data_IF_389557221744
#
_entry.id   IF_389557221744
#
_cell.length_a   1.000
_cell.length_b   1.000
_cell.length_c   1.000
_cell.angle_alpha   90.00
_cell.angle_beta   90.00
_cell.angle_gamma   90.00
#
_symmetry.space_group_name_H-M   'P 1'
#
loop_
_entity.id
_entity.type
_entity.pdbx_description
1 polymer ?
#
# COMPACT_ATOMS: atom_id res chain seq x y z
N UNK A 1 5.15 -14.69 9.05
CA UNK A 1 5.40 -13.55 7.53
C UNK A 1 4.36 -13.92 6.36
N UNK A 2 4.36 -13.33 6.03
CA UNK A 2 3.54 -13.28 5.03
C UNK A 2 3.78 -12.51 3.73
N UNK A 3 5.02 -12.18 3.21
CA UNK A 3 5.58 -12.07 2.35
C UNK A 3 5.66 -13.01 1.06
N UNK A 4 5.31 -12.87 -0.12
CA UNK A 4 5.31 -14.05 -1.19
C UNK A 4 4.41 -15.59 -0.35
N UNK A 5 3.87 -15.39 0.18
CA UNK A 5 2.82 -16.63 1.11
C UNK A 5 3.73 -17.62 1.34
N UNK A 6 5.20 -17.69 1.53
CA UNK A 6 6.37 -18.47 1.98
C UNK A 6 5.84 -18.44 3.65
N UNK A 7 6.31 -19.94 4.03
CA UNK A 7 6.28 -20.52 5.58
C UNK A 7 7.71 -20.13 5.76
N UNK A 8 8.07 -20.86 7.20
CA UNK A 8 9.53 -20.50 7.58
C UNK A 8 10.37 -21.71 7.27
N UNK A 9 9.48 -22.55 6.74
CA UNK A 9 10.62 -23.88 5.70
C UNK A 9 10.45 -24.19 4.65
N UNK A 10 10.02 -22.94 3.95
CA UNK A 10 9.50 -22.65 2.66
C UNK A 10 10.89 -22.39 1.63
N UNK A 11 11.35 -23.13 0.32
CA UNK A 11 12.73 -22.64 -0.15
C UNK A 11 12.11 -20.84 -0.66
N UNK A 12 13.62 -19.80 0.18
CA UNK A 12 13.50 -18.52 -0.36
C UNK A 12 14.25 -18.65 -1.81
N UNK A 13 13.90 -17.65 -2.76
CA UNK A 13 14.28 -17.69 -3.87
C UNK A 13 15.82 -16.92 -3.83
N UNK A 14 16.66 -17.46 -4.31
CA UNK A 14 18.28 -17.09 -4.09
C UNK A 14 18.26 -16.14 -5.39
N UNK A 15 19.39 -15.05 -4.90
CA UNK A 15 20.28 -14.27 -5.96
C UNK A 15 19.77 -14.57 -7.52
N UNK A 16 20.42 -16.26 -7.98
CA UNK A 16 20.84 -16.50 -8.78
C UNK A 16 19.18 -16.97 -9.51
N UNK A 17 18.12 -17.73 -8.79
CA UNK A 17 16.89 -17.15 -9.48
C UNK A 17 15.77 -16.66 -9.80
N UNK A 18 16.59 -14.97 -8.74
CA UNK A 18 15.80 -13.82 -8.88
C UNK A 18 16.46 -13.37 -10.46
N UNK A 19 17.94 -13.44 -10.77
CA UNK A 19 18.41 -13.28 -11.80
C UNK A 19 17.82 -14.03 -13.29
N UNK A 20 17.94 -15.12 -13.42
CA UNK A 20 17.02 -16.19 -14.45
C UNK A 20 15.76 -15.58 -14.56
N UNK A 21 14.84 -15.60 -13.63
CA UNK A 21 13.48 -14.73 -13.41
C UNK A 21 13.67 -13.62 -14.69
N UNK A 22 14.70 -12.96 -14.43
CA UNK A 22 14.74 -11.26 -15.12
C UNK A 22 14.60 -11.75 -16.45
N UNK A 23 15.47 -12.63 -16.99
CA UNK A 23 16.30 -13.35 -17.84
C UNK A 23 15.36 -13.72 -18.73
N UNK A 24 14.26 -14.33 -18.48
CA UNK A 24 13.80 -15.07 -18.97
C UNK A 24 12.44 -13.99 -19.36
N UNK A 25 12.21 -13.12 -18.57
CA UNK A 25 11.31 -11.88 -19.17
C UNK A 25 11.96 -11.39 -20.24
N UNK A 26 13.05 -10.79 -19.84
CA UNK A 26 13.70 -10.17 -21.16
C UNK A 26 13.32 -11.03 -22.61
N UNK A 27 14.21 -12.41 -22.50
CA UNK A 27 14.11 -13.22 -23.53
C UNK A 27 12.37 -13.27 -24.50
N UNK A 28 11.74 -13.35 -23.44
CA UNK A 28 10.18 -13.28 -23.89
C UNK A 28 9.68 -12.25 -24.34
N UNK A 29 10.37 -10.69 -23.96
CA UNK A 29 10.06 -9.43 -24.72
C UNK A 29 8.88 -9.03 -23.54
N UNK A 30 8.50 -9.58 -22.70
CA UNK A 30 7.58 -9.24 -21.60
C UNK A 30 7.46 -8.01 -20.62
N UNK A 31 8.80 -8.02 -20.14
CA UNK A 31 9.20 -6.75 -19.76
C UNK A 31 8.28 -5.75 -19.53
N UNK A 32 8.57 -4.68 -20.52
CA UNK A 32 7.39 -3.42 -20.88
C UNK A 32 5.82 -3.89 -20.68
N UNK A 33 5.55 -5.11 -21.23
CA UNK A 33 4.22 -5.16 -21.00
C UNK A 33 3.80 -5.44 -19.12
N UNK A 34 4.67 -6.05 -18.84
CA UNK A 34 4.12 -6.00 -17.33
C UNK A 34 4.43 -5.30 -16.53
N UNK A 35 4.87 -4.20 -16.73
CA UNK A 35 5.42 -3.12 -16.23
C UNK A 35 4.74 -1.93 -16.08
N UNK A 36 4.24 -1.88 -17.64
CA UNK A 36 3.38 -0.70 -17.85
C UNK A 36 1.51 -1.52 -16.93
N UNK A 37 1.25 -3.03 -16.90
CA UNK A 37 0.73 -3.11 -16.47
C UNK A 37 0.43 -2.80 -14.80
N UNK A 38 1.84 -3.12 -14.07
CA UNK A 38 1.91 -2.74 -13.07
C UNK A 38 1.74 -1.23 -12.96
N UNK A 39 1.92 -0.42 -13.68
CA UNK A 39 2.01 0.76 -13.45
C UNK A 39 0.99 1.89 -13.79
N UNK A 40 -0.05 0.70 -14.52
CA UNK A 40 -1.34 0.94 -14.27
C UNK A 40 -2.46 0.74 -12.89
N UNK A 41 -2.29 -0.21 -12.43
CA UNK A 41 -2.55 -0.72 -11.13
C UNK A 41 -2.08 0.16 -10.04
N UNK A 42 -0.83 1.00 -9.97
CA UNK A 42 -0.68 1.88 -9.39
C UNK A 42 -1.20 3.13 -9.14
N UNK A 43 -1.10 3.65 -10.59
CA UNK A 43 -2.06 4.49 -10.96
C UNK A 43 -3.42 4.50 -10.19
N UNK A 44 -4.38 3.74 -10.89
CA UNK A 44 -5.81 3.35 -9.97
C UNK A 44 -5.45 3.32 -8.72
N UNK A 45 -4.59 3.06 -8.01
CA UNK A 45 -4.16 3.03 -6.30
C UNK A 45 -4.12 4.13 -5.85
N UNK A 46 -3.68 5.57 -6.87
CA UNK A 46 -3.59 6.59 -6.08
C UNK A 46 -1.87 7.28 -6.22
N UNK A 47 -1.39 5.51 -6.75
CA UNK A 47 0.66 6.11 -6.66
C UNK A 47 0.82 6.57 -7.97
N UNK A 48 1.68 7.91 -8.17
CA UNK A 48 1.98 8.00 -9.19
C UNK A 48 3.59 7.49 -8.91
N UNK A 49 4.28 6.57 -9.40
CA UNK A 49 5.66 6.04 -9.44
C UNK A 49 6.23 7.36 -10.72
N UNK A 50 7.22 7.89 -9.53
CA UNK A 50 8.19 9.02 -10.35
C UNK A 50 9.56 8.12 -10.78
N UNK A 51 9.58 7.59 -11.91
CA UNK A 51 10.78 7.43 -13.25
C UNK A 51 12.31 7.12 -12.12
N UNK A 52 12.70 6.06 -11.36
CA UNK A 52 13.97 5.71 -10.56
C UNK A 52 13.97 5.76 -9.11
N UNK A 53 12.49 5.83 -8.38
CA UNK A 53 11.89 5.73 -7.37
C UNK A 53 11.91 4.25 -7.29
N UNK A 54 12.89 3.57 -6.14
CA UNK A 54 12.96 2.38 -5.31
C UNK A 54 11.70 2.64 -4.02
N UNK A 55 10.82 1.86 -4.77
CA UNK A 55 9.33 2.13 -3.58
C UNK A 55 9.43 0.50 -2.58
N UNK A 56 10.19 0.82 -1.49
CA UNK A 56 10.09 -0.44 -0.49
C UNK A 56 8.97 -0.48 0.31
N UNK A 57 7.84 -1.03 -0.15
CA UNK A 57 6.36 -1.17 0.34
C UNK A 57 5.91 -2.19 0.57
N UNK A 58 5.39 -2.46 1.71
CA UNK A 58 4.56 -3.36 1.87
C UNK A 58 3.21 -2.76 1.76
N UNK A 59 2.50 -2.50 0.61
CA UNK A 59 0.81 -2.22 0.71
C UNK A 59 0.02 -2.90 2.01
N UNK A 60 -0.02 -2.41 2.49
CA UNK A 60 -1.01 -2.59 3.21
C UNK A 60 -2.47 -1.92 3.06
N UNK A 61 -3.10 -2.20 3.55
CA UNK A 61 -4.51 -1.59 3.40
C UNK A 61 -5.22 -0.57 4.77
N UNK A 62 -4.94 0.98 4.50
CA UNK A 62 -5.02 1.37 5.92
C UNK A 62 -6.52 1.05 6.42
N UNK A 63 -6.52 1.07 7.29
CA UNK A 63 -7.97 1.11 8.22
C UNK A 63 -8.84 2.11 7.64
N UNK A 64 -10.06 1.25 6.88
CA UNK A 64 -11.18 2.11 6.71
C UNK A 64 -11.84 2.48 7.67
N UNK A 65 -11.52 3.91 7.29
CA UNK A 65 -12.24 4.80 8.23
C UNK A 65 -14.05 4.95 7.87
N UNK A 66 -15.09 4.41 8.96
CA UNK A 66 -15.98 4.90 9.01
C UNK A 66 -16.88 5.67 9.93
N UNK A 67 -16.68 7.42 9.26
CA UNK A 67 -16.91 8.62 9.85
C UNK A 67 -18.15 8.68 9.43
N UNK A 68 -19.21 9.16 10.18
CA UNK A 68 -20.23 9.84 9.65
C UNK A 68 -19.91 11.14 8.65
N UNK A 69 -21.37 11.60 8.57
CA UNK A 69 -21.08 12.85 7.90
C UNK A 69 -20.81 14.17 8.14
N UNK A 70 -20.86 13.83 9.74
CA UNK A 70 -20.72 15.70 10.53
C UNK A 70 -19.30 15.17 10.83
N UNK A 71 -18.80 14.23 11.39
CA UNK A 71 -17.36 13.72 11.90
C UNK A 71 -16.89 14.41 10.71
N UNK A 72 -16.73 13.54 9.45
CA UNK A 72 -16.23 14.14 8.44
C UNK A 72 -16.07 15.79 8.33
N UNK A 73 -17.25 16.34 8.61
CA UNK A 73 -17.07 17.62 8.06
C UNK A 73 -16.42 18.54 9.31
N UNK A 74 -16.63 18.62 10.74
CA UNK A 74 -15.25 18.72 11.95
C UNK A 74 -13.72 18.41 11.47
N UNK A 75 -13.74 16.96 10.86
CA UNK A 75 -11.99 16.72 10.91
C UNK A 75 -11.78 17.80 9.57
N UNK A 76 -12.41 17.52 8.57
CA UNK A 76 -11.83 19.05 7.63
C UNK A 76 -11.82 20.03 8.02
N UNK A 77 -12.38 20.54 8.70
CA UNK A 77 -11.85 22.18 9.77
C UNK A 77 -10.54 22.04 10.81
N UNK A 78 -10.07 20.54 10.68
CA UNK A 78 -9.10 20.39 11.92
C UNK A 78 -9.76 20.70 13.23
N UNK A 79 -10.69 20.17 13.66
CA UNK A 79 -11.34 19.65 14.92
C UNK A 79 -12.03 18.36 14.90
N UNK A 80 -11.62 17.81 16.19
CA UNK A 80 -11.57 16.78 16.82
C UNK A 80 -13.43 16.56 17.40
N UNK A 81 -14.15 15.66 16.53
CA UNK A 81 -15.57 15.16 17.08
C UNK A 81 -15.77 15.01 18.45
N UNK A 82 -16.47 16.12 19.54
CA UNK A 82 -16.89 16.28 20.83
C UNK A 82 -17.01 14.21 21.46
N UNK A 83 -17.83 14.00 20.36
CA UNK A 83 -18.27 12.41 20.48
C UNK A 83 -17.03 11.15 20.73
N UNK A 84 -15.72 11.64 20.03
CA UNK A 84 -14.82 10.85 19.97
C UNK A 84 -13.66 11.45 21.44
N UNK A 85 -13.67 12.12 21.84
CA UNK A 85 -13.04 13.05 23.70
C UNK A 85 -13.55 12.09 24.27
N UNK A 86 -14.85 11.60 24.17
CA UNK A 86 -15.66 10.79 24.99
C UNK A 86 -15.12 9.11 25.26
N UNK A 87 -14.19 8.91 24.08
CA UNK A 87 -14.11 7.59 23.30
C UNK A 87 -13.02 7.12 23.25
N UNK A 88 -11.76 7.16 24.31
CA UNK A 88 -9.97 7.08 23.83
C UNK A 88 -9.45 6.05 23.25
N UNK A 89 -10.49 4.58 22.78
CA UNK A 89 -10.20 3.64 21.79
C UNK A 89 -10.82 4.41 20.72
N UNK A 90 -11.77 4.89 20.54
CA UNK A 90 -12.27 5.15 19.36
C UNK A 90 -11.00 6.07 18.82
N UNK A 91 -10.84 6.96 19.53
CA UNK A 91 -9.84 8.77 19.58
C UNK A 91 -8.37 7.71 18.82
N UNK A 92 -7.60 6.25 19.27
CA UNK A 92 -6.81 6.19 18.81
C UNK A 92 -6.73 5.46 17.98
N UNK A 93 -7.61 4.96 17.45
CA UNK A 93 -8.02 3.88 15.92
C UNK A 93 -8.46 4.75 15.25
N UNK A 94 -8.51 6.03 15.16
CA UNK A 94 -8.99 7.31 13.96
C UNK A 94 -7.72 8.50 14.06
N UNK A 95 -7.11 8.38 12.28
CA UNK A 95 -6.68 9.63 12.25
C UNK A 95 -7.03 10.50 12.25
N UNK A 96 -6.58 11.47 12.85
CA UNK A 96 -6.79 12.85 13.06
C UNK A 96 -6.13 13.88 11.75
N UNK A 97 -4.60 13.17 11.46
CA UNK A 97 -4.26 14.08 10.61
C UNK A 97 -4.12 13.75 9.59
N UNK A 98 -4.88 14.55 8.39
CA UNK A 98 -5.20 14.38 7.16
C UNK A 98 -3.88 15.65 6.64
N UNK A 99 -2.52 15.05 6.37
CA UNK A 99 -2.05 16.36 5.68
C UNK A 99 -1.57 15.91 4.03
#
# INVERSE_FOLDING_TARGET
MRFLGLGLSDRVPGAKMVWLFREHLIQAGAIDGLFNCFDVILQNAGYLPMSGQILDTTLVEAPKQRNTNDEKTDLRAGRIPQDWQDKPVKLSHKDHHAR
#
